data_IF_799599802015
#
_entry.id   IF_799599802015
#
_cell.length_a   1.000
_cell.length_b   1.000
_cell.length_c   1.000
_cell.angle_alpha   90.00
_cell.angle_beta   90.00
_cell.angle_gamma   90.00
#
_symmetry.space_group_name_H-M   'P 1'
#
loop_
_entity.id
_entity.type
_entity.pdbx_description
1 polymer ?
#
# COMPACT_ATOMS: atom_id res chain seq x y z
N UNK A 1 -45.42 -54.19 -32.48
CA UNK A 1 -46.56 -53.95 -32.35
C UNK A 1 -46.85 -53.76 -30.34
N UNK A 2 -46.72 -52.37 -30.36
CA UNK A 2 -47.02 -51.09 -30.54
C UNK A 2 -46.60 -50.19 -29.85
N UNK A 3 -45.76 -49.15 -30.43
CA UNK A 3 -45.01 -48.37 -29.33
C UNK A 3 -45.43 -46.56 -29.41
N UNK A 4 -46.66 -45.70 -28.53
CA UNK A 4 -46.90 -44.77 -29.15
C UNK A 4 -47.47 -43.96 -27.69
N UNK A 5 -47.42 -43.24 -27.23
CA UNK A 5 -47.20 -41.87 -27.93
C UNK A 5 -46.96 -40.87 -26.90
N UNK A 6 -45.92 -40.41 -25.76
CA UNK A 6 -46.20 -39.31 -24.76
C UNK A 6 -46.10 -38.03 -25.65
N UNK A 7 -46.87 -37.06 -26.29
CA UNK A 7 -47.12 -35.89 -26.60
C UNK A 7 -46.95 -34.94 -25.28
N UNK A 8 -45.50 -34.32 -25.54
CA UNK A 8 -45.12 -33.40 -24.85
C UNK A 8 -45.51 -32.18 -26.10
N UNK A 9 -46.44 -31.61 -25.78
CA UNK A 9 -46.72 -29.85 -26.19
C UNK A 9 -45.80 -29.33 -25.58
N UNK A 10 -44.46 -29.03 -26.51
CA UNK A 10 -43.56 -28.07 -25.57
C UNK A 10 -44.21 -26.38 -25.63
N UNK A 11 -44.46 -26.17 -24.95
CA UNK A 11 -44.75 -24.65 -24.33
C UNK A 11 -43.54 -23.72 -25.01
N UNK A 12 -43.70 -23.69 -26.49
CA UNK A 12 -43.24 -22.56 -27.13
C UNK A 12 -43.69 -21.22 -27.26
N UNK A 13 -44.37 -20.67 -26.00
CA UNK A 13 -45.72 -19.37 -25.88
C UNK A 13 -44.82 -18.39 -25.27
N UNK A 14 -43.35 -18.34 -24.26
CA UNK A 14 -42.55 -16.88 -23.99
C UNK A 14 -41.52 -17.39 -24.28
N UNK A 15 -41.73 -16.91 -25.54
CA UNK A 15 -40.13 -16.41 -26.43
C UNK A 15 -40.25 -15.20 -27.69
N UNK A 16 -40.67 -13.88 -27.61
CA UNK A 16 -40.57 -12.95 -28.11
C UNK A 16 -39.89 -12.35 -26.97
N UNK A 17 -39.00 -11.55 -27.98
CA UNK A 17 -38.17 -11.17 -28.09
C UNK A 17 -38.93 -9.59 -27.89
N UNK A 18 -38.30 -8.78 -26.44
CA UNK A 18 -38.72 -7.13 -26.48
C UNK A 18 -37.68 -6.61 -26.32
N UNK A 19 -36.52 -7.19 -26.98
CA UNK A 19 -35.19 -6.17 -27.01
C UNK A 19 -35.24 -5.16 -28.39
N UNK A 20 -36.30 -4.37 -28.26
CA UNK A 20 -36.46 -2.97 -28.86
C UNK A 20 -34.96 -2.60 -28.64
N UNK A 21 -34.27 -3.02 -30.35
CA UNK A 21 -33.00 -1.88 -30.44
C UNK A 21 -33.22 -0.91 -29.61
N UNK A 22 -32.40 -0.91 -28.28
CA UNK A 22 -31.91 0.60 -27.21
C UNK A 22 -31.74 1.50 -28.19
N UNK A 23 -31.29 1.40 -29.19
CA UNK A 23 -30.91 2.35 -29.95
C UNK A 23 -31.24 2.51 -31.36
N UNK A 24 -32.57 2.19 -31.40
CA UNK A 24 -33.40 2.38 -33.00
C UNK A 24 -33.29 3.81 -33.36
N UNK A 25 -34.11 4.54 -32.42
CA UNK A 25 -34.13 5.72 -32.90
C UNK A 25 -33.18 6.70 -32.61
N UNK A 26 -31.77 6.08 -32.79
CA UNK A 26 -30.56 7.21 -33.11
C UNK A 26 -29.93 6.51 -34.23
N UNK A 27 -29.46 7.82 -35.04
CA UNK A 27 -29.23 7.44 -36.68
C UNK A 27 -27.95 7.97 -36.87
N UNK A 28 -27.49 8.99 -35.90
CA UNK A 28 -26.42 10.05 -36.25
C UNK A 28 -25.28 9.93 -34.83
N UNK A 29 -24.18 9.86 -35.68
CA UNK A 29 -23.31 9.96 -34.40
C UNK A 29 -23.48 11.33 -33.40
N UNK A 30 -23.77 12.48 -33.46
CA UNK A 30 -24.19 13.09 -32.99
C UNK A 30 -25.33 12.90 -31.73
N UNK A 31 -26.04 12.16 -32.51
CA UNK A 31 -27.39 11.74 -31.34
C UNK A 31 -27.19 10.93 -30.25
N UNK A 32 -26.32 9.61 -30.86
CA UNK A 32 -25.40 9.24 -29.75
C UNK A 32 -25.05 9.66 -28.80
N UNK A 33 -24.03 10.40 -29.29
CA UNK A 33 -23.25 11.28 -28.48
C UNK A 33 -23.69 12.27 -27.62
N UNK A 34 -24.63 12.96 -27.53
CA UNK A 34 -25.97 14.09 -27.23
C UNK A 34 -26.23 12.94 -25.74
N UNK A 35 -26.98 12.03 -26.32
CA UNK A 35 -28.01 10.95 -25.43
C UNK A 35 -26.91 10.86 -24.11
N UNK A 36 -25.72 9.87 -24.46
CA UNK A 36 -24.48 9.51 -23.52
C UNK A 36 -24.12 10.68 -22.25
N UNK A 37 -24.34 12.13 -23.41
CA UNK A 37 -23.63 12.91 -22.38
C UNK A 37 -25.01 13.47 -21.48
N UNK A 38 -26.02 13.45 -22.20
CA UNK A 38 -27.41 13.98 -21.18
C UNK A 38 -27.38 12.40 -20.14
N UNK A 39 -27.07 11.21 -20.37
CA UNK A 39 -26.87 10.27 -19.35
C UNK A 39 -26.26 10.62 -18.19
N UNK A 40 -25.31 11.03 -18.76
CA UNK A 40 -23.87 11.27 -18.05
C UNK A 40 -24.33 12.42 -16.70
N UNK A 41 -24.88 13.28 -17.58
CA UNK A 41 -24.83 14.69 -16.41
C UNK A 41 -26.26 14.34 -16.10
N UNK A 42 -26.97 14.03 -15.74
CA UNK A 42 -28.18 12.82 -15.51
C UNK A 42 -27.79 11.77 -14.79
N UNK A 43 -26.14 11.47 -14.08
CA UNK A 43 -25.89 10.62 -13.20
C UNK A 43 -26.47 8.82 -13.47
N UNK A 44 -26.98 9.06 -14.76
CA UNK A 44 -27.03 7.65 -15.50
C UNK A 44 -25.89 6.73 -16.17
N UNK A 45 -25.00 6.57 -15.49
CA UNK A 45 -23.79 6.30 -15.66
C UNK A 45 -23.61 4.92 -16.21
N UNK A 46 -24.39 3.71 -16.44
CA UNK A 46 -24.21 2.73 -16.51
C UNK A 46 -25.17 3.05 -18.23
N UNK A 47 -26.40 3.43 -18.33
CA UNK A 47 -27.02 4.31 -19.05
C UNK A 47 -25.99 4.91 -20.68
N UNK A 48 -25.03 5.76 -19.83
CA UNK A 48 -24.64 6.58 -20.13
C UNK A 48 -23.03 5.61 -21.43
N UNK A 49 -22.75 4.37 -20.47
CA UNK A 49 -21.55 3.55 -21.12
C UNK A 49 -21.54 2.87 -21.97
N UNK A 50 -22.94 2.32 -22.20
CA UNK A 50 -23.35 1.70 -22.79
C UNK A 50 -23.42 2.15 -24.26
N UNK A 51 -24.47 3.76 -24.09
CA UNK A 51 -24.10 4.54 -25.31
C UNK A 51 -23.16 5.04 -25.78
N UNK A 52 -22.01 5.18 -25.26
CA UNK A 52 -20.39 5.15 -25.42
C UNK A 52 -20.22 4.62 -26.09
N UNK A 53 -19.92 3.01 -25.38
CA UNK A 53 -19.96 2.17 -26.16
C UNK A 53 -20.42 1.97 -27.58
N UNK A 54 -22.14 1.97 -27.87
CA UNK A 54 -22.46 1.82 -28.87
C UNK A 54 -21.74 2.94 -30.30
N UNK A 55 -21.75 4.38 -29.51
CA UNK A 55 -21.05 5.07 -30.39
C UNK A 55 -20.02 4.96 -31.09
N UNK A 56 -18.75 4.25 -30.29
CA UNK A 56 -17.65 3.72 -30.41
C UNK A 56 -17.61 2.93 -31.45
N UNK A 57 -18.83 1.74 -31.38
CA UNK A 57 -18.99 0.64 -32.47
C UNK A 57 -19.63 1.16 -33.64
N UNK A 58 -20.41 1.80 -33.88
CA UNK A 58 -20.77 2.27 -35.18
C UNK A 58 -20.36 3.19 -35.79
N UNK A 59 -19.20 4.24 -35.22
CA UNK A 59 -18.88 5.27 -35.66
C UNK A 59 -17.30 5.47 -35.61
N UNK A 60 -16.29 4.21 -35.81
CA UNK A 60 -15.40 4.31 -34.68
C UNK A 60 -14.25 5.64 -35.60
N UNK A 61 -14.67 6.22 -36.42
CA UNK A 61 -13.85 7.22 -37.27
C UNK A 61 -14.66 8.50 -37.20
N UNK A 62 -15.67 8.29 -36.23
CA UNK A 62 -16.25 9.76 -36.48
C UNK A 62 -15.96 10.74 -35.56
N UNK A 63 -16.67 12.28 -35.57
CA UNK A 63 -15.70 13.37 -34.99
C UNK A 63 -15.64 13.04 -33.25
N UNK A 64 -16.94 12.55 -33.09
CA UNK A 64 -17.08 12.42 -31.48
C UNK A 64 -15.99 11.35 -30.79
N UNK A 65 -15.98 10.04 -32.14
CA UNK A 65 -15.11 9.06 -31.16
C UNK A 65 -14.40 9.53 -30.48
N UNK A 66 -13.14 9.99 -30.76
CA UNK A 66 -11.79 10.33 -29.43
C UNK A 66 -12.56 10.64 -28.50
N UNK A 67 -13.83 11.81 -28.51
CA UNK A 67 -14.55 12.52 -27.18
C UNK A 67 -15.16 11.10 -26.25
N UNK A 68 -15.63 10.63 -26.98
CA UNK A 68 -16.42 9.21 -26.47
C UNK A 68 -15.30 8.28 -25.59
N UNK A 69 -14.31 7.98 -25.91
CA UNK A 69 -13.43 7.60 -25.49
C UNK A 69 -13.11 7.66 -24.21
N UNK A 70 -12.79 8.76 -23.97
CA UNK A 70 -12.34 9.89 -22.80
C UNK A 70 -13.37 10.12 -21.83
N UNK A 71 -14.84 10.04 -22.46
CA UNK A 71 -15.82 10.02 -21.48
C UNK A 71 -16.49 9.06 -20.84
N UNK A 72 -16.23 7.98 -21.49
CA UNK A 72 -16.36 6.41 -20.97
C UNK A 72 -15.71 6.19 -19.65
N UNK A 73 -14.16 6.87 -19.74
CA UNK A 73 -13.19 7.01 -18.73
C UNK A 73 -14.06 7.03 -17.36
N UNK A 74 -14.38 8.49 -17.47
CA UNK A 74 -15.11 9.31 -16.49
C UNK A 74 -16.53 7.99 -15.75
N UNK A 75 -17.34 8.01 -16.65
CA UNK A 75 -18.71 7.34 -16.56
C UNK A 75 -18.31 5.84 -16.06
N UNK A 76 -17.31 5.22 -16.23
CA UNK A 76 -16.67 4.14 -15.29
C UNK A 76 -16.64 3.68 -14.07
N UNK A 77 -15.61 5.66 -13.89
CA UNK A 77 -15.06 5.77 -12.60
C UNK A 77 -16.14 6.54 -11.85
N UNK A 78 -17.55 6.95 -12.18
CA UNK A 78 -18.78 7.49 -11.46
C UNK A 78 -19.41 6.03 -11.05
N UNK A 79 -19.32 4.98 -12.17
CA UNK A 79 -20.35 3.99 -11.68
C UNK A 79 -19.96 3.34 -10.71
N UNK A 80 -18.59 3.54 -10.22
CA UNK A 80 -17.85 2.58 -9.13
C UNK A 80 -17.10 1.53 -9.94
N UNK A 81 -16.79 1.63 -11.72
CA UNK A 81 -16.50 0.61 -12.43
C UNK A 81 -14.87 0.56 -12.42
N UNK A 82 -13.63 1.06 -11.16
CA UNK A 82 -12.86 1.31 -11.51
C UNK A 82 -11.92 0.26 -12.12
N UNK A 83 -12.18 -0.77 -12.27
CA UNK A 83 -11.08 -1.63 -13.40
C UNK A 83 -11.43 -1.21 -14.74
N UNK A 84 -13.01 -1.49 -14.96
CA UNK A 84 -13.19 -1.00 -16.37
C UNK A 84 -12.49 1.01 -16.80
N UNK A 85 -12.76 1.90 -15.85
CA UNK A 85 -12.27 2.87 -15.64
C UNK A 85 -10.78 2.91 -16.35
N UNK A 86 -9.79 2.34 -15.49
CA UNK A 86 -8.37 2.09 -15.61
C UNK A 86 -7.75 1.82 -17.00
N UNK A 87 -8.69 0.51 -17.43
CA UNK A 87 -8.66 -0.16 -18.74
C UNK A 87 -8.92 0.83 -20.08
N UNK A 88 -9.96 1.63 -19.82
CA UNK A 88 -10.67 2.32 -20.95
C UNK A 88 -9.56 3.96 -21.48
N UNK A 89 -8.59 4.29 -20.10
CA UNK A 89 -7.71 4.97 -19.72
C UNK A 89 -6.49 4.50 -20.40
N UNK A 90 -6.00 3.75 -20.11
CA UNK A 90 -4.87 3.11 -20.79
C UNK A 90 -5.13 2.86 -22.63
N UNK A 91 -6.36 2.32 -22.65
CA UNK A 91 -6.57 2.04 -24.24
C UNK A 91 -6.87 3.55 -24.54
N UNK A 92 -7.27 4.52 -24.51
CA UNK A 92 -7.53 5.91 -24.87
C UNK A 92 -5.42 6.44 -25.07
N UNK A 93 -4.70 6.42 -23.86
CA UNK A 93 -3.12 6.60 -23.77
C UNK A 93 -2.97 5.71 -25.24
N UNK A 94 -3.08 4.70 -25.48
CA UNK A 94 -2.34 3.72 -26.15
C UNK A 94 -2.86 4.13 -27.70
N UNK A 95 -4.20 4.55 -28.34
CA UNK A 95 -4.81 4.80 -29.09
C UNK A 95 -4.43 6.27 -29.76
N UNK A 96 -4.57 7.11 -28.40
CA UNK A 96 -4.61 8.91 -28.79
C UNK A 96 -3.56 9.70 -28.03
N UNK A 97 -2.51 9.01 -28.24
CA UNK A 97 -1.19 9.75 -27.62
C UNK A 97 -1.14 11.25 -27.58
N UNK A 98 -1.50 11.68 -29.21
CA UNK A 98 -1.58 12.78 -29.58
C UNK A 98 -2.58 13.92 -28.95
N UNK A 99 -3.51 13.13 -28.25
CA UNK A 99 -4.73 14.08 -27.98
C UNK A 99 -4.73 15.30 -26.69
N UNK A 100 -5.27 16.33 -27.06
CA UNK A 100 -5.10 16.96 -25.92
C UNK A 100 -5.71 16.76 -24.40
N UNK A 101 -6.59 15.79 -24.48
CA UNK A 101 -6.99 14.66 -23.23
C UNK A 101 -5.74 14.11 -22.63
N UNK A 102 -5.22 13.69 -23.45
CA UNK A 102 -4.15 12.28 -22.94
C UNK A 102 -3.57 12.41 -21.19
N UNK A 103 -3.63 13.84 -21.21
CA UNK A 103 -3.17 13.89 -19.34
C UNK A 103 -4.05 13.56 -18.23
N UNK A 104 -5.46 15.01 -18.91
CA UNK A 104 -6.54 13.63 -18.14
C UNK A 104 -6.85 12.19 -18.38
N UNK A 105 -6.48 11.12 -18.55
CA UNK A 105 -6.45 9.92 -19.20
C UNK A 105 -5.35 9.37 -18.40
N UNK A 106 -4.33 9.90 -18.33
CA UNK A 106 -3.65 9.39 -17.29
C UNK A 106 -3.38 9.78 -15.14
N UNK A 107 -4.36 11.31 -15.27
CA UNK A 107 -4.51 11.30 -13.88
C UNK A 107 -5.89 10.51 -13.74
N UNK A 108 -6.97 10.17 -14.68
CA UNK A 108 -8.19 9.05 -14.23
C UNK A 108 -7.42 8.02 -14.04
N UNK A 109 -6.37 7.22 -14.87
CA UNK A 109 -6.07 6.38 -14.45
C UNK A 109 -5.46 5.94 -12.88
N UNK A 110 -4.59 6.57 -12.61
CA UNK A 110 -4.27 7.23 -11.25
C UNK A 110 -5.20 7.07 -10.34
N UNK A 111 -6.37 7.29 -10.26
CA UNK A 111 -7.63 8.07 -9.43
C UNK A 111 -8.38 6.78 -9.78
N UNK A 112 -8.46 6.16 -10.27
CA UNK A 112 -9.42 4.61 -10.95
C UNK A 112 -8.52 3.70 -9.54
N UNK A 113 -7.25 3.67 -9.30
CA UNK A 113 -6.64 2.86 -8.73
C UNK A 113 -6.25 3.86 -6.80
N UNK A 114 -6.49 4.78 -7.54
CA UNK A 114 -6.34 5.62 -5.75
C UNK A 114 -7.98 5.31 -4.67
N UNK A 115 -7.70 4.64 -4.00
CA UNK A 115 -8.54 4.57 -2.79
C UNK A 115 -8.30 5.58 -1.63
N UNK A 116 -9.46 6.39 -1.52
CA UNK A 116 -9.72 7.19 -0.27
C UNK A 116 -10.70 6.57 0.50
N UNK A 117 -9.99 5.57 1.24
CA UNK A 117 -10.14 4.56 2.23
C UNK A 117 -10.78 5.55 3.80
N UNK A 118 -11.87 7.05 3.36
CA UNK A 118 -11.36 7.32 4.47
C UNK A 118 -13.21 7.95 4.61
N UNK A 119 -13.88 6.58 4.10
CA UNK A 119 -15.17 6.83 4.14
C UNK A 119 -16.11 7.24 5.16
N UNK A 120 -17.16 6.94 5.23
CA UNK A 120 -17.90 7.46 6.38
C UNK A 120 -17.79 6.03 8.19
N UNK A 121 -17.40 5.03 7.62
CA UNK A 121 -17.31 3.95 8.64
C UNK A 121 -15.69 4.38 9.49
N UNK A 122 -14.98 5.30 9.11
CA UNK A 122 -13.87 5.63 9.30
C UNK A 122 -13.72 6.58 10.55
N UNK A 123 -14.78 7.15 10.57
CA UNK A 123 -14.75 8.44 11.75
C UNK A 123 -15.57 7.67 12.83
N UNK A 124 -16.07 6.52 12.59
CA UNK A 124 -16.60 5.93 13.91
C UNK A 124 -16.35 4.28 14.68
N UNK A 125 -15.52 3.94 13.80
CA UNK A 125 -14.29 3.03 13.91
C UNK A 125 -12.72 3.02 13.41
N UNK A 126 -12.37 3.86 13.95
CA UNK A 126 -10.46 3.49 13.45
C UNK A 126 -9.91 2.18 13.41
N UNK A 127 -10.51 1.65 12.00
CA UNK A 127 -9.77 -0.05 11.58
C UNK A 127 -8.54 0.80 10.91
N UNK A 128 -6.92 0.13 11.62
CA UNK A 128 -5.76 0.41 11.27
C UNK A 128 -5.75 -0.08 9.80
N UNK A 129 -5.92 0.93 8.99
CA UNK A 129 -5.79 1.07 7.50
C UNK A 129 -4.59 0.33 6.62
N UNK A 130 -3.21 0.33 7.59
CA UNK A 130 -2.11 -0.25 7.30
C UNK A 130 -2.18 -2.02 6.95
N UNK A 131 -3.38 -2.70 7.54
CA UNK A 131 -3.64 -4.30 6.93
C UNK A 131 -3.80 -4.63 6.00
N UNK A 132 -4.01 -3.25 4.85
CA UNK A 132 -5.12 -4.20 3.71
C UNK A 132 -3.67 -4.29 2.61
N UNK A 133 -3.90 -4.65 1.37
CA UNK A 133 -2.67 -4.55 0.64
C UNK A 133 -2.65 -3.13 -0.14
N UNK A 134 -1.12 -3.39 -0.08
CA UNK A 134 -0.69 -1.97 -0.08
C UNK A 134 -0.92 -1.65 -1.92
N UNK A 135 -0.86 -2.94 -2.83
CA UNK A 135 -1.04 -2.72 -4.18
C UNK A 135 -1.71 -1.73 -5.38
N UNK A 136 -2.81 -1.18 -4.63
CA UNK A 136 -3.62 -0.12 -5.07
C UNK A 136 -2.88 1.21 -4.90
N UNK A 137 -2.59 1.54 -3.77
CA UNK A 137 -1.54 2.48 -3.41
C UNK A 137 -0.78 2.87 -4.46
N UNK A 138 0.23 1.62 -4.38
CA UNK A 138 1.85 1.73 -5.35
C UNK A 138 1.08 1.52 -6.83
N UNK A 139 0.14 1.01 -7.78
CA UNK A 139 -0.01 1.38 -8.60
C UNK A 139 -0.89 3.21 -8.62
N UNK A 140 -1.56 3.47 -7.87
CA UNK A 140 -2.13 4.42 -8.19
C UNK A 140 -0.75 5.81 -7.79
N UNK A 141 0.47 5.54 -7.06
CA UNK A 141 1.15 6.50 -6.65
C UNK A 141 2.42 6.42 -7.92
N UNK A 142 2.39 5.06 -9.16
CA UNK A 142 2.87 5.05 -10.83
C UNK A 142 2.34 5.35 -11.39
N UNK A 143 1.08 5.43 -11.62
CA UNK A 143 0.36 5.71 -12.35
C UNK A 143 0.44 7.57 -12.16
N UNK A 144 0.24 8.29 -11.07
CA UNK A 144 0.60 9.40 -10.44
C UNK A 144 1.57 9.98 -11.28
N UNK A 145 3.01 9.48 -11.10
CA UNK A 145 4.26 9.46 -11.00
C UNK A 145 4.19 9.83 -12.95
N UNK A 146 3.88 8.97 -13.86
CA UNK A 146 4.00 8.93 -15.18
C UNK A 146 3.00 10.18 -15.48
N UNK A 147 2.35 10.70 -14.96
CA UNK A 147 1.40 11.72 -15.25
C UNK A 147 2.35 12.95 -15.12
N UNK A 148 2.97 13.19 -14.09
CA UNK A 148 3.83 14.11 -13.48
C UNK A 148 4.83 14.19 -14.30
N UNK A 149 5.39 13.15 -14.29
CA UNK A 149 6.74 13.18 -15.70
C UNK A 149 7.01 13.52 -16.86
N UNK A 150 5.53 12.87 -17.38
CA UNK A 150 5.25 13.36 -19.10
C UNK A 150 4.61 14.69 -19.29
N UNK A 151 3.33 14.70 -18.70
CA UNK A 151 2.58 16.28 -18.39
C UNK A 151 3.00 16.69 -16.98
N UNK A 152 4.11 17.74 -16.74
CA UNK A 152 4.48 18.40 -15.26
C UNK A 152 3.46 19.78 -15.36
N UNK A 153 3.32 20.16 -16.31
CA UNK A 153 2.25 21.19 -16.30
C UNK A 153 0.43 21.19 -16.45
N UNK A 154 0.26 19.38 -16.45
CA UNK A 154 -1.22 19.40 -16.84
C UNK A 154 -2.30 20.31 -15.56
N UNK A 155 -3.28 20.75 -15.91
CA UNK A 155 -4.25 21.09 -15.08
C UNK A 155 -4.67 20.23 -13.67
N UNK A 156 -4.18 18.74 -13.82
CA UNK A 156 -4.28 17.75 -12.80
C UNK A 156 -2.86 17.80 -12.47
N UNK A 157 -1.84 18.38 -12.37
CA UNK A 157 -0.53 17.99 -11.83
C UNK A 157 -1.00 18.51 -10.46
N UNK A 158 -1.58 19.34 -9.85
CA UNK A 158 -1.26 19.70 -8.74
C UNK A 158 -1.66 19.13 -7.41
N UNK A 159 -3.49 18.21 -7.91
CA UNK A 159 -3.75 17.29 -7.43
C UNK A 159 -3.29 15.80 -7.66
N UNK A 160 -2.72 15.76 -8.06
CA UNK A 160 -1.75 14.41 -8.48
C UNK A 160 -0.70 14.38 -7.51
N UNK A 161 -0.14 15.41 -7.12
CA UNK A 161 1.13 15.72 -6.53
C UNK A 161 0.60 15.37 -5.04
N UNK A 162 -0.70 16.37 -4.42
CA UNK A 162 -1.26 16.24 -3.65
C UNK A 162 -1.33 14.44 -2.84
N UNK A 163 -1.98 13.69 -4.06
CA UNK A 163 -2.70 12.40 -3.82
C UNK A 163 -1.25 11.53 -3.57
N UNK A 164 0.04 11.97 -4.50
CA UNK A 164 1.38 10.71 -4.24
C UNK A 164 1.89 11.59 -2.88
N UNK A 165 1.88 12.62 -2.43
CA UNK A 165 2.23 12.52 -0.76
C UNK A 165 1.50 12.08 0.17
N UNK A 166 0.45 11.86 -0.20
CA UNK A 166 -1.08 10.91 0.57
C UNK A 166 -0.43 9.43 0.97
N UNK A 167 -0.61 9.15 -0.60
CA UNK A 167 -0.02 7.91 -0.67
C UNK A 167 1.05 7.92 -0.31
N UNK A 168 2.39 8.14 -0.66
CA UNK A 168 3.64 7.99 0.22
C UNK A 168 4.04 8.06 1.35
N UNK A 169 2.80 8.72 2.12
CA UNK A 169 2.86 8.54 3.53
C UNK A 169 1.91 6.89 4.47
N UNK A 170 0.84 6.48 3.42
CA UNK A 170 0.48 5.62 4.04
C UNK A 170 1.37 4.35 3.40
N UNK A 171 1.74 4.29 2.20
CA UNK A 171 3.00 3.45 2.24
C UNK A 171 3.98 2.94 3.30
N UNK A 172 4.21 4.28 4.06
CA UNK A 172 5.71 4.11 4.99
C UNK A 172 5.05 3.46 6.09
N UNK A 173 3.42 4.21 6.45
CA UNK A 173 2.72 3.82 7.50
C UNK A 173 2.19 1.96 7.76
N UNK A 174 1.88 1.47 6.43
CA UNK A 174 1.60 0.27 6.38
C UNK A 174 3.45 -0.48 6.88
N UNK A 175 5.01 0.29 6.52
CA UNK A 175 5.75 -0.56 6.16
C UNK A 175 6.16 -0.79 8.08
N UNK A 176 5.79 0.62 8.85
CA UNK A 176 5.70 0.52 10.04
C UNK A 176 4.71 -0.38 11.05
N UNK A 177 3.45 -0.23 10.26
CA UNK A 177 2.55 -1.19 10.87
C UNK A 177 3.43 -2.89 11.00
N UNK A 178 4.08 -3.12 9.40
CA UNK A 178 4.20 -4.60 9.65
C UNK A 178 5.73 -4.58 10.50
N UNK A 179 6.35 -3.65 10.63
CA UNK A 179 7.60 -3.50 11.41
C UNK A 179 7.48 -4.15 13.10
N UNK A 180 6.39 -3.12 12.95
CA UNK A 180 5.74 -3.64 14.81
C UNK A 180 5.18 -4.98 14.75
N UNK A 181 4.34 -5.49 13.84
CA UNK A 181 3.93 -7.16 14.00
C UNK A 181 5.22 -8.22 13.65
N UNK A 182 6.58 -7.53 13.58
CA UNK A 182 7.40 -8.63 13.46
C UNK A 182 7.81 -8.23 14.81
N UNK A 183 8.03 -7.16 15.27
CA UNK A 183 8.50 -6.83 16.87
C UNK A 183 7.74 -7.52 18.00
N UNK A 184 6.17 -7.55 17.39
CA UNK A 184 5.68 -8.35 18.42
C UNK A 184 5.53 -9.40 18.59
N UNK A 185 6.37 -9.90 17.38
CA UNK A 185 6.79 -11.73 17.21
C UNK A 185 8.34 -12.14 17.81
N UNK A 186 8.58 -10.82 18.45
CA UNK A 186 10.35 -11.20 18.52
C UNK A 186 11.26 -11.34 17.06
N UNK A 187 10.87 -10.71 16.16
CA UNK A 187 11.33 -11.41 14.58
C UNK A 187 12.14 -9.97 14.33
N UNK A 188 13.27 -9.69 14.86
CA UNK A 188 14.21 -8.75 15.35
C UNK A 188 14.51 -8.07 13.69
N UNK A 189 14.99 -9.09 13.13
CA UNK A 189 15.88 -8.78 11.94
C UNK A 189 14.65 -8.90 10.92
N UNK A 190 13.30 -8.88 10.72
CA UNK A 190 12.20 -8.68 9.75
C UNK A 190 11.96 -7.38 9.98
N UNK A 191 11.42 -6.40 11.67
CA UNK A 191 11.46 -5.95 11.90
C UNK A 191 11.99 -4.56 11.60
N UNK A 192 13.67 -4.97 11.29
CA UNK A 192 15.00 -3.68 11.29
C UNK A 192 14.45 -3.75 10.04
N UNK A 193 14.84 -4.55 8.83
CA UNK A 193 14.57 -4.52 7.21
C UNK A 193 13.70 -3.72 7.09
N UNK A 194 12.32 -3.69 7.72
CA UNK A 194 11.31 -2.86 7.52
C UNK A 194 11.21 -1.11 7.82
N UNK A 195 11.84 -1.48 8.96
CA UNK A 195 12.49 0.41 9.61
C UNK A 195 13.50 0.86 8.43
N UNK A 196 14.63 0.11 7.93
CA UNK A 196 15.58 0.66 7.52
C UNK A 196 14.75 0.95 6.05
N UNK A 197 14.13 -0.04 5.33
CA UNK A 197 12.99 0.45 4.06
C UNK A 197 12.57 1.78 4.52
N UNK A 198 12.02 1.99 4.84
CA UNK A 198 10.85 3.16 5.49
C UNK A 198 12.03 4.15 5.66
N UNK A 199 13.18 4.34 6.01
CA UNK A 199 14.59 5.11 6.29
C UNK A 199 15.36 5.85 4.72
N UNK A 200 15.33 4.72 4.06
CA UNK A 200 16.21 4.52 2.63
C UNK A 200 14.60 4.85 1.66
N UNK A 201 13.60 5.04 1.72
CA UNK A 201 12.63 4.79 0.54
C UNK A 201 11.79 5.82 0.65
N UNK A 202 11.38 6.12 1.79
CA UNK A 202 10.16 7.15 2.29
C UNK A 202 10.94 8.55 3.23
N UNK A 203 12.12 9.28 3.15
CA UNK A 203 12.54 10.41 2.98
C UNK A 203 11.30 11.01 3.21
N UNK A 204 10.86 12.50 3.87
CA UNK A 204 10.41 13.38 4.18
C UNK A 204 8.74 13.17 4.53
N UNK A 205 8.53 11.37 4.53
CA UNK A 205 7.40 11.21 5.52
C UNK A 205 7.36 11.63 7.05
N UNK A 206 6.68 11.31 7.82
CA UNK A 206 6.43 11.42 9.17
C UNK A 206 6.75 9.95 9.72
N UNK A 207 6.93 9.08 8.88
CA UNK A 207 6.57 7.69 9.64
C UNK A 207 8.58 7.51 9.21
N UNK A 208 9.31 8.20 9.16
CA UNK A 208 10.50 7.99 8.81
C UNK A 208 11.25 7.74 10.00
N UNK A 209 10.90 9.03 11.23
CA UNK A 209 10.96 9.11 12.75
C UNK A 209 10.59 7.77 13.27
N UNK A 210 9.43 7.14 13.34
CA UNK A 210 9.04 5.50 13.63
C UNK A 210 9.99 4.62 12.83
N UNK A 211 10.24 4.93 11.61
CA UNK A 211 11.45 3.60 11.09
C UNK A 211 12.61 3.15 11.82
N UNK A 212 13.29 5.18 12.38
CA UNK A 212 14.53 4.83 13.09
C UNK A 212 14.54 4.32 14.21
N UNK A 213 13.02 5.02 14.52
CA UNK A 213 13.37 4.30 16.11
C UNK A 213 12.85 2.67 16.47
N UNK A 214 12.23 1.90 15.37
CA UNK A 214 12.10 0.60 14.88
C UNK A 214 13.49 -0.04 15.01
N UNK A 215 14.47 0.89 14.29
CA UNK A 215 15.83 0.67 14.00
C UNK A 215 16.42 0.25 15.50
N UNK A 216 16.55 1.11 16.33
CA UNK A 216 17.34 1.35 17.43
C UNK A 216 16.26 0.73 18.72
N UNK A 217 15.44 0.08 18.24
CA UNK A 217 15.14 -0.98 19.51
C UNK A 217 15.35 -2.11 19.05
N UNK A 218 15.25 -2.24 17.60
CA UNK A 218 15.85 -3.58 17.13
C UNK A 218 17.26 -3.80 17.39
N UNK A 219 18.05 -2.69 17.50
CA UNK A 219 19.70 -3.07 17.12
C UNK A 219 20.08 -3.10 18.59
N UNK A 220 19.05 -2.33 19.99
CA UNK A 220 19.01 -3.19 21.56
C UNK A 220 18.76 -4.66 21.56
N UNK A 221 17.27 -4.70 20.89
CA UNK A 221 17.34 -6.55 21.06
C UNK A 221 18.25 -7.66 20.72
N UNK A 222 19.10 -6.77 19.65
CA UNK A 222 20.03 -7.79 18.81
C UNK A 222 20.97 -7.50 19.50
N UNK A 223 21.73 -6.67 20.50
CA UNK A 223 22.72 -6.25 21.07
C UNK A 223 23.94 -5.77 20.37
N UNK A 224 23.69 -5.03 19.62
CA UNK A 224 24.25 -4.26 18.07
C UNK A 224 24.30 -2.70 19.02
N UNK A 225 24.87 -2.39 20.01
CA UNK A 225 24.63 -1.15 20.79
C UNK A 225 25.32 0.24 20.13
N UNK A 226 26.64 -0.01 19.51
CA UNK A 226 26.89 0.85 18.86
C UNK A 226 26.40 1.71 17.40
N UNK A 227 25.27 0.46 16.84
CA UNK A 227 24.22 0.90 15.83
C UNK A 227 23.08 1.22 16.66
N UNK A 228 22.52 1.06 17.81
CA UNK A 228 21.62 1.50 18.14
C UNK A 228 21.92 2.77 18.68
N UNK A 229 23.13 3.55 19.39
CA UNK A 229 23.21 4.49 19.34
C UNK A 229 23.44 5.48 18.40
N UNK A 230 24.05 5.32 17.52
CA UNK A 230 24.28 6.12 16.14
C UNK A 230 22.32 6.44 15.73
N UNK A 231 21.62 5.37 15.58
CA UNK A 231 20.31 5.36 15.13
C UNK A 231 19.79 6.78 15.96
N UNK A 232 19.75 6.52 17.65
CA UNK A 232 19.47 6.97 18.68
C UNK A 232 19.76 8.35 18.34
N UNK A 233 20.99 8.76 18.11
CA UNK A 233 21.04 10.17 18.00
C UNK A 233 20.67 10.66 16.82
N UNK A 234 21.07 10.13 15.51
CA UNK A 234 20.04 10.66 14.55
C UNK A 234 18.75 11.19 14.72
N UNK A 235 18.00 9.91 15.18
CA UNK A 235 16.21 10.30 15.80
C UNK A 235 16.32 11.93 16.71
N UNK A 236 17.31 11.87 17.94
CA UNK A 236 17.22 12.84 18.88
C UNK A 236 17.56 14.21 17.74
N UNK A 237 18.67 14.10 17.09
CA UNK A 237 18.85 15.20 15.90
C UNK A 237 17.49 15.79 15.47
N UNK A 238 17.27 15.19 14.61
CA UNK A 238 15.94 15.64 13.54
C UNK A 238 14.45 15.18 14.34
N UNK A 239 14.04 14.11 15.18
CA UNK A 239 12.86 13.91 15.91
C UNK A 239 13.14 14.17 17.25
N UNK A 240 13.54 15.51 17.84
CA UNK A 240 13.71 15.25 19.41
C UNK A 240 12.38 15.30 20.35
N UNK A 241 10.91 15.46 19.63
CA UNK A 241 9.64 14.93 20.10
C UNK A 241 9.16 13.48 19.74
N UNK A 242 9.97 12.77 19.71
CA UNK A 242 9.42 11.91 18.84
C UNK A 242 9.23 10.65 20.46
N UNK A 243 7.74 10.30 20.34
CA UNK A 243 7.30 9.34 21.55
C UNK A 243 8.00 8.40 21.88
N UNK A 244 8.97 7.99 21.29
CA UNK A 244 10.24 6.66 21.36
C UNK A 244 11.39 7.11 22.48
N UNK A 245 11.27 8.83 22.90
CA UNK A 245 12.16 9.67 23.48
C UNK A 245 11.44 9.97 24.94
N UNK A 246 12.04 9.75 25.98
CA UNK A 246 11.46 10.52 26.94
C UNK A 246 11.95 11.75 27.19
N UNK A 247 12.19 12.24 28.21
CA UNK A 247 12.20 13.75 28.60
C UNK A 247 13.90 14.05 29.20
N UNK A 248 14.78 12.58 29.46
CA UNK A 248 15.98 12.75 29.77
C UNK A 248 16.70 12.58 28.46
N UNK A 249 15.77 12.11 27.74
CA UNK A 249 16.50 11.87 26.06
C UNK A 249 16.78 10.57 25.72
N UNK A 250 16.35 9.38 26.83
CA UNK A 250 16.59 7.95 26.57
C UNK A 250 16.05 7.29 26.15
N UNK A 251 16.07 6.25 25.24
CA UNK A 251 15.15 5.28 24.17
C UNK A 251 13.86 4.48 25.15
N UNK A 252 12.57 4.74 25.14
CA UNK A 252 11.85 3.65 25.42
C UNK A 252 11.68 2.68 25.41
N UNK A 253 12.10 1.27 25.37
CA UNK A 253 12.32 0.33 25.20
C UNK A 253 10.49 -0.73 25.62
N UNK A 254 10.19 -0.92 24.63
CA UNK A 254 8.59 -1.73 24.95
C UNK A 254 8.78 -2.78 25.40
N UNK A 255 7.94 -2.61 26.65
CA UNK A 255 8.44 -3.05 27.58
C UNK A 255 7.17 -5.26 27.51
N UNK A 256 6.36 -4.80 26.54
CA UNK A 256 5.00 -5.84 26.60
C UNK A 256 5.11 -6.45 24.77
N UNK A 257 5.82 -7.48 25.01
CA UNK A 257 5.59 -8.28 23.71
C UNK A 257 4.29 -9.27 23.99
N UNK A 258 3.18 -9.15 23.02
CA UNK A 258 1.97 -9.47 23.42
C UNK A 258 1.91 -11.21 22.94
N UNK A 259 1.93 -11.77 23.98
CA UNK A 259 1.33 -13.50 23.99
C UNK A 259 0.72 -13.88 24.36
N UNK A 260 -0.40 -14.48 23.75
CA UNK A 260 -2.12 -14.57 23.93
C UNK A 260 -2.18 -15.97 24.50
N UNK A 261 -2.43 -16.37 26.09
CA UNK A 261 -2.61 -17.84 26.49
C UNK A 261 -3.54 -18.48 25.52
N UNK A 262 -4.10 -19.67 25.85
CA UNK A 262 -4.74 -20.44 25.38
C UNK A 262 -6.50 -19.94 25.74
N UNK A 263 -6.07 -19.74 26.92
CA UNK A 263 -7.23 -19.20 27.60
C UNK A 263 -7.53 -17.38 27.54
N UNK A 264 -6.62 -17.11 27.02
CA UNK A 264 -7.14 -15.53 26.81
C UNK A 264 -7.65 -15.52 24.71
N UNK A 265 -7.30 -16.28 23.88
CA UNK A 265 -7.51 -16.19 22.97
C UNK A 265 -9.30 -17.51 22.77
N UNK A 266 -9.42 -18.46 23.71
CA UNK A 266 -10.81 -18.75 23.95
C UNK A 266 -11.55 -17.97 24.37
N UNK A 267 -11.36 -16.90 25.35
CA UNK A 267 -12.11 -16.15 26.25
C UNK A 267 -12.40 -15.04 24.95
N UNK A 268 -12.00 -14.54 23.96
CA UNK A 268 -11.87 -13.70 23.32
C UNK A 268 -11.63 -12.04 23.55
N UNK A 269 -10.33 -12.44 24.63
CA UNK A 269 -9.73 -11.65 25.36
C UNK A 269 -9.92 -10.93 26.71
N UNK A 270 -11.45 -12.27 27.56
CA UNK A 270 -12.16 -11.42 28.33
C UNK A 270 -11.56 -12.22 29.25
N UNK A 271 -11.02 -13.59 29.79
CA UNK A 271 -10.37 -13.97 30.21
C UNK A 271 -8.55 -14.64 30.04
N UNK A 272 -7.34 -14.65 30.79
CA UNK A 272 -6.29 -15.01 30.66
C UNK A 272 -5.11 -13.80 30.79
N UNK A 273 -3.97 -14.20 30.07
CA UNK A 273 -2.86 -13.21 29.91
C UNK A 273 -2.32 -12.83 28.82
N UNK A 274 -2.25 -12.10 28.04
CA UNK A 274 -1.91 -11.51 26.73
C UNK A 274 0.22 -11.03 27.06
N UNK A 275 0.70 -11.31 27.94
CA UNK A 275 1.70 -10.51 28.30
C UNK A 275 2.83 -11.75 27.90
N UNK A 276 3.26 -11.67 26.86
CA UNK A 276 4.61 -12.55 26.63
C UNK A 276 5.58 -11.91 27.69
N UNK A 277 6.68 -13.20 28.27
CA UNK A 277 7.77 -13.03 29.22
C UNK A 277 8.81 -13.12 27.90
N UNK A 278 9.13 -12.21 27.28
CA UNK A 278 10.64 -12.39 26.79
C UNK A 278 11.68 -12.34 28.18
N UNK A 279 13.12 -12.37 27.91
CA UNK A 279 13.63 -12.43 29.20
C UNK A 279 13.47 -10.72 29.26
N UNK A 280 13.39 -10.43 30.32
CA UNK A 280 13.33 -8.89 30.60
C UNK A 280 14.27 -8.07 29.93
N UNK A 281 13.89 -7.54 28.98
CA UNK A 281 15.22 -7.02 28.07
C UNK A 281 14.76 -5.21 29.16
N UNK A 282 16.07 -4.70 29.53
CA UNK A 282 16.26 -3.68 30.55
C UNK A 282 15.35 -3.09 30.30
N UNK A 283 14.11 -2.16 31.01
CA UNK A 283 13.13 -1.29 31.05
C UNK A 283 13.55 0.20 30.53
N UNK A 284 15.31 0.24 30.65
CA UNK A 284 16.35 1.72 30.30
C UNK A 284 17.36 0.43 29.53
N UNK A 285 18.07 1.21 29.16
CA UNK A 285 19.28 1.48 28.25
C UNK A 285 20.42 0.58 29.04
N UNK A 286 20.78 -0.47 28.89
CA UNK A 286 21.95 -0.85 29.78
C UNK A 286 23.36 0.56 29.42
N UNK A 287 24.00 0.96 30.44
CA UNK A 287 24.88 1.56 30.15
C UNK A 287 26.45 1.08 29.46
N UNK A 288 26.30 -0.33 29.42
CA UNK A 288 27.11 -1.12 28.73
C UNK A 288 26.77 -2.68 27.95
N UNK A 289 27.43 -2.77 26.93
CA UNK A 289 26.94 -3.77 26.17
C UNK A 289 27.65 -4.83 26.35
N UNK A 290 27.40 -6.14 26.56
CA UNK A 290 28.14 -7.31 26.74
C UNK A 290 28.87 -7.92 25.53
N UNK A 291 27.83 -7.47 24.16
CA UNK A 291 28.36 -7.53 23.26
C UNK A 291 29.73 -6.63 22.73
N UNK A 292 29.83 -5.43 23.05
CA UNK A 292 31.09 -4.76 22.47
C UNK A 292 31.99 -5.09 23.70
N UNK A 293 31.88 -5.67 24.67
CA UNK A 293 32.92 -6.70 25.57
C UNK A 293 33.46 -7.10 24.62
N UNK A 294 32.93 -8.59 23.97
CA UNK A 294 33.16 -9.78 23.21
C UNK A 294 34.05 -9.11 22.07
N UNK A 295 33.14 -8.24 21.42
CA UNK A 295 33.66 -7.13 19.76
C UNK A 295 35.45 -6.95 20.39
N UNK A 296 35.43 -5.64 21.24
CA UNK A 296 36.30 -5.10 22.03
C UNK A 296 37.33 -5.76 22.51
N UNK A 297 37.14 -7.20 22.68
CA UNK A 297 38.24 -8.28 23.18
C UNK A 297 38.61 -9.23 21.82
N UNK A 298 37.50 -9.22 20.65
CA UNK A 298 38.10 -9.69 20.02
C UNK A 298 39.33 -9.01 18.78
N UNK A 299 38.85 -7.36 19.04
CA UNK A 299 39.56 -6.34 18.66
C UNK A 299 40.82 -5.88 19.11
N UNK A 300 41.05 -6.80 20.32
CA UNK A 300 42.23 -5.94 21.02
C UNK A 300 43.32 -7.21 20.62
N UNK A 301 44.39 -6.34 20.27
CA UNK A 301 45.68 -7.02 19.73
C UNK A 301 46.56 -8.00 20.38
N UNK A 302 46.68 -9.28 19.93
CA UNK A 302 46.91 -10.30 20.93
C UNK A 302 48.63 -9.95 21.28
N UNK A 303 48.68 -9.26 22.10
CA UNK A 303 50.37 -8.75 22.29
C UNK A 303 50.58 -9.95 23.57
N UNK A 304 50.59 -11.29 22.97
CA UNK A 304 51.33 -12.66 23.75
C UNK A 304 52.21 -13.08 23.01
N UNK A 305 53.75 -12.26 23.08
CA UNK A 305 54.64 -12.88 22.79
C UNK A 305 54.25 -14.45 23.36
N UNK A 306 54.47 -15.70 22.58
CA UNK A 306 54.10 -17.39 23.04
C UNK A 306 55.93 -17.24 23.74
N UNK A 307 55.79 -17.53 25.05
CA UNK A 307 56.99 -18.29 25.54
C UNK A 307 57.74 -19.43 24.49
N UNK A 308 59.16 -19.10 24.53
CA UNK A 308 59.50 -20.00 23.26
C UNK A 308 59.58 -21.67 24.26
N UNK A 309 59.06 -21.72 25.47
CA UNK A 309 58.92 -23.06 26.27
C UNK A 309 57.30 -23.54 25.82
N UNK A 310 56.52 -22.73 25.42
CA UNK A 310 55.32 -23.23 24.61
C UNK A 310 55.53 -23.74 23.21
N UNK A 311 56.05 -22.99 22.47
CA UNK A 311 56.47 -23.52 21.09
C UNK A 311 56.79 -24.64 21.41
N UNK A 312 58.07 -24.97 22.04
CA UNK A 312 59.09 -26.37 22.52
C UNK A 312 58.10 -27.72 22.96
N UNK A 313 56.98 -27.12 23.63
CA UNK A 313 56.03 -28.19 24.11
C UNK A 313 54.61 -28.24 23.47
N UNK A 314 54.70 -27.86 22.20
CA UNK A 314 53.24 -27.73 21.56
C UNK A 314 52.40 -27.24 22.18
N UNK A 315 52.16 -26.64 23.78
CA UNK A 315 50.97 -26.49 24.51
C UNK A 315 50.66 -27.55 24.84
N UNK A 316 51.05 -28.57 25.00
CA UNK A 316 50.88 -29.87 25.84
C UNK A 316 50.85 -29.43 27.36
N UNK A 317 51.49 -28.43 27.68
CA UNK A 317 51.68 -28.36 29.00
C UNK A 317 51.95 -26.71 28.94
N UNK A 318 50.42 -26.17 29.09
CA UNK A 318 50.15 -24.60 29.36
C UNK A 318 49.89 -24.10 30.69
#
# INVERSE_FOLDING_TARGET
MALIAILLTGCGLFGGDEDEDKFANLSTEEQFYQRALDQLNSQNFRGSIETYQALESRFPFGRFADQAQIEVVYAYYRNNDLEASRAAADRFIRLHPENDNVDYAFYMKGLASFTEDGGFINRFLPVDQTKRDPGRAEESFADFSQLLALYPDSPYAADARARMVYLRNNLAAYEIHVANYYIERSAYIAALRRGQYVVENFQETPAVADGVAIMVECYLRLGLNGLADTSLSLLKENYPEHASIDNSGDFIIRTEITNPSLLYTVSFGLLGDNRGNPPLAPTQRPRNSGSEEIINTQLAPRNQKRSWFDILTFGLFS
#
